data_IF_070541956084
#
_entry.id   IF_070541956084
#
_cell.length_a   1.000
_cell.length_b   1.000
_cell.length_c   1.000
_cell.angle_alpha   90.00
_cell.angle_beta   90.00
_cell.angle_gamma   90.00
#
_symmetry.space_group_name_H-M   'P 1'
#
loop_
_entity.id
_entity.type
_entity.pdbx_description
1 polymer ?
#
# COMPACT_ATOMS: atom_id res chain seq x y z
N UNK A 1 18.15 7.57 1.72
CA UNK A 1 16.24 7.28 1.46
C UNK A 1 16.15 5.98 2.09
N UNK A 2 14.68 6.15 2.53
CA UNK A 2 14.16 5.13 3.39
C UNK A 2 14.12 4.11 2.16
N UNK A 3 14.00 2.58 2.34
CA UNK A 3 13.79 1.97 1.61
C UNK A 3 12.42 0.94 2.14
N UNK A 4 11.97 -0.20 1.53
CA UNK A 4 10.91 -0.87 2.24
C UNK A 4 11.14 -1.76 3.27
N UNK A 5 12.37 -2.13 2.82
CA UNK A 5 12.85 -2.92 4.46
C UNK A 5 13.47 -2.05 5.59
N UNK A 6 13.63 -0.67 5.44
CA UNK A 6 13.69 0.29 6.55
C UNK A 6 12.03 0.64 7.34
N UNK A 7 11.23 0.52 6.40
CA UNK A 7 9.71 0.79 7.06
C UNK A 7 9.32 -0.07 7.82
N UNK A 8 9.57 -1.16 6.55
CA UNK A 8 8.58 -2.41 7.74
C UNK A 8 9.68 -3.58 8.09
N UNK A 9 9.91 -3.59 9.34
CA UNK A 9 10.29 -4.97 9.76
C UNK A 9 9.86 -6.10 10.15
N UNK A 10 10.18 -7.13 10.56
CA UNK A 10 9.54 -8.59 10.93
C UNK A 10 8.81 -8.13 12.31
N UNK A 11 8.66 -7.10 13.12
CA UNK A 11 7.77 -6.77 13.82
C UNK A 11 6.31 -6.52 13.11
N UNK A 12 6.89 -6.08 12.08
CA UNK A 12 5.47 -5.05 11.06
C UNK A 12 4.69 -6.27 10.11
N UNK A 13 4.95 -7.10 10.40
CA UNK A 13 4.55 -8.30 9.28
C UNK A 13 3.92 -9.14 10.01
N UNK A 14 2.31 -9.27 9.58
CA UNK A 14 1.20 -10.22 9.96
C UNK A 14 0.70 -11.09 9.16
N UNK A 15 0.89 -12.23 9.49
CA UNK A 15 0.10 -13.21 8.16
C UNK A 15 -0.98 -13.85 8.76
N UNK A 16 -1.90 -14.68 8.13
CA UNK A 16 -2.86 -15.51 7.99
C UNK A 16 -4.07 -14.95 9.00
N UNK A 17 -3.91 -13.56 9.18
CA UNK A 17 -4.45 -12.64 9.74
C UNK A 17 -6.21 -13.06 8.71
N UNK A 18 -7.11 -13.36 9.57
CA UNK A 18 -8.79 -13.22 9.37
C UNK A 18 -9.41 -11.65 9.04
N UNK A 19 -9.48 -11.35 7.90
CA UNK A 19 -10.02 -10.25 8.41
C UNK A 19 -11.29 -10.22 6.96
N UNK A 20 -12.54 -9.82 7.16
CA UNK A 20 -13.40 -10.11 6.50
C UNK A 20 -13.72 -8.90 4.88
N UNK A 21 -13.53 -7.50 5.39
CA UNK A 21 -13.85 -6.30 4.88
C UNK A 21 -12.69 -5.46 4.84
N UNK A 22 -13.09 -4.37 3.80
CA UNK A 22 -12.06 -3.37 3.75
C UNK A 22 -11.92 -2.73 4.86
N UNK A 23 -13.07 -1.95 5.02
CA UNK A 23 -13.23 -1.29 6.42
C UNK A 23 -12.36 -1.79 7.45
N UNK A 24 -12.79 -3.16 7.79
CA UNK A 24 -11.96 -3.73 8.53
C UNK A 24 -10.07 -4.27 8.95
N UNK A 25 -10.16 -4.28 7.59
CA UNK A 25 -8.57 -4.08 7.28
C UNK A 25 -8.00 -2.84 7.65
N UNK A 26 -8.54 -1.61 7.31
CA UNK A 26 -8.21 0.06 7.93
C UNK A 26 -8.29 -0.06 9.24
N UNK A 27 -9.49 -0.68 10.07
CA UNK A 27 -9.58 -0.43 11.45
C UNK A 27 -8.87 -1.46 12.04
N UNK A 28 -7.88 -2.41 11.84
CA UNK A 28 -6.93 -3.29 12.32
C UNK A 28 -5.44 -3.29 11.79
N UNK A 29 -5.52 -2.10 11.16
CA UNK A 29 -4.23 -1.90 10.70
C UNK A 29 -3.76 -0.65 11.31
N UNK A 30 -4.84 0.31 11.37
CA UNK A 30 -4.64 1.42 12.28
C UNK A 30 -4.84 1.48 13.71
N UNK A 31 -5.50 0.19 14.42
CA UNK A 31 -4.45 -0.19 15.62
C UNK A 31 -3.86 -0.26 16.13
N UNK A 32 -3.24 -1.63 14.82
CA UNK A 32 -1.94 -2.04 15.17
C UNK A 32 -0.91 -0.54 15.00
N UNK A 33 -0.72 0.05 14.33
CA UNK A 33 0.38 1.17 13.79
C UNK A 33 0.23 2.49 14.78
N UNK A 34 -1.08 2.78 15.29
CA UNK A 34 -1.72 3.45 16.37
C UNK A 34 -1.10 2.99 17.75
N UNK A 35 -1.14 1.89 18.26
CA UNK A 35 -0.16 1.58 19.29
C UNK A 35 0.99 1.23 19.03
N UNK A 36 1.91 0.71 17.94
CA UNK A 36 2.80 0.97 18.08
C UNK A 36 3.88 2.36 18.03
N UNK A 37 2.88 3.61 17.53
CA UNK A 37 3.81 4.64 16.98
C UNK A 37 3.53 5.89 17.68
N UNK A 38 2.10 5.23 18.90
CA UNK A 38 1.47 6.42 19.75
C UNK A 38 0.66 7.31 18.86
N UNK A 39 -0.01 6.48 17.68
CA UNK A 39 -0.50 7.73 16.82
C UNK A 39 -2.46 7.06 17.09
N UNK A 40 -3.40 8.40 16.71
CA UNK A 40 -5.04 8.10 17.16
C UNK A 40 -5.09 7.28 16.00
N UNK A 41 -5.17 5.83 16.81
CA UNK A 41 -6.06 4.82 15.42
C UNK A 41 -7.49 5.70 14.73
N UNK A 42 -8.42 5.86 15.07
CA UNK A 42 -9.62 6.28 14.49
C UNK A 42 -9.56 7.43 13.43
N UNK A 43 -8.44 8.46 13.48
CA UNK A 43 -8.09 9.21 12.72
C UNK A 43 -7.08 8.65 11.69
N UNK A 44 -6.45 7.69 11.93
CA UNK A 44 -6.00 6.79 10.79
C UNK A 44 -6.82 5.95 9.64
N UNK A 45 -7.36 5.33 10.92
CA UNK A 45 -8.65 4.22 9.84
C UNK A 45 -9.16 5.73 8.63
N UNK A 46 -9.77 6.61 9.66
CA UNK A 46 -10.29 7.43 8.65
C UNK A 46 -9.73 8.11 7.40
N UNK A 47 -8.22 8.53 7.41
CA UNK A 47 -7.57 9.20 6.51
C UNK A 47 -6.70 7.73 5.43
N UNK A 48 -7.30 6.18 6.12
CA UNK A 48 -6.71 5.35 4.71
C UNK A 48 -8.13 5.40 4.47
N UNK A 49 -9.27 5.12 4.80
CA UNK A 49 -10.98 5.19 4.24
C UNK A 49 -10.64 6.18 3.39
N UNK A 50 -10.71 7.55 3.48
CA UNK A 50 -10.85 8.36 2.69
C UNK A 50 -9.77 8.52 1.42
N UNK A 51 -8.79 8.34 1.75
CA UNK A 51 -7.88 7.59 0.59
C UNK A 51 -8.15 6.55 -0.43
N UNK A 52 -8.63 5.74 -0.05
CA UNK A 52 -9.40 4.52 -0.60
C UNK A 52 -10.48 4.70 -1.23
N UNK A 53 -11.73 5.73 -1.09
CA UNK A 53 -12.36 6.30 -1.67
C UNK A 53 -12.15 7.40 -2.52
N UNK A 54 -11.35 7.52 -3.07
CA UNK A 54 -10.49 8.38 -4.29
C UNK A 54 -10.53 7.46 -5.28
N UNK A 55 -9.79 6.52 -5.08
CA UNK A 55 -9.68 5.19 -6.23
C UNK A 55 -8.84 4.00 -5.61
N UNK A 56 -9.29 2.65 -5.56
CA UNK A 56 -8.73 1.51 -5.28
C UNK A 56 -7.05 1.39 -5.24
N UNK A 57 -6.54 1.35 -3.64
CA UNK A 57 -4.91 1.23 -3.37
C UNK A 57 -4.46 -0.69 -4.21
N UNK A 58 -5.40 -0.95 -4.79
CA UNK A 58 -4.65 -2.82 -5.10
C UNK A 58 -4.30 -2.23 -6.41
N UNK A 59 -2.81 -2.74 -6.29
CA UNK A 59 -1.82 -3.59 -7.01
C UNK A 59 -2.28 -4.12 -8.24
N UNK A 60 -3.19 -4.90 -8.35
CA UNK A 60 -3.82 -6.48 -8.92
C UNK A 60 -2.49 -7.23 -7.89
N UNK A 61 -2.94 -8.39 -8.75
CA UNK A 61 -1.95 -9.63 -8.44
C UNK A 61 -2.03 -10.20 -6.83
N UNK A 62 -3.32 -9.79 -6.26
CA UNK A 62 -3.53 -10.19 -4.60
C UNK A 62 -2.69 -9.46 -4.13
N UNK A 63 -2.34 -8.26 -4.48
CA UNK A 63 -1.68 -7.01 -3.62
C UNK A 63 -2.48 -5.61 -3.74
N UNK A 64 -2.26 -5.04 -2.23
CA UNK A 64 -2.83 -3.79 -2.41
C UNK A 64 -1.57 -2.94 -1.53
N UNK A 65 -1.74 -1.28 -1.84
CA UNK A 65 -0.55 -0.90 -1.26
C UNK A 65 -1.52 0.68 -0.30
N UNK A 66 -2.58 0.28 0.76
CA UNK A 66 -3.05 1.70 1.07
C UNK A 66 -2.56 2.11 2.02
N UNK A 67 -2.71 3.51 1.58
CA UNK A 67 -1.48 4.61 2.27
C UNK A 67 -1.97 5.73 2.91
N UNK A 68 -2.07 6.30 3.76
CA UNK A 68 -2.31 7.55 4.19
C UNK A 68 -0.94 8.43 4.82
N UNK A 69 -1.47 10.13 4.62
CA UNK A 69 -0.58 11.28 5.35
C UNK A 69 -0.65 10.92 6.04
N UNK A 70 0.04 11.16 7.90
CA UNK A 70 -0.21 11.51 9.10
C UNK A 70 0.68 12.64 9.47
N UNK A 71 0.29 13.14 10.41
CA UNK A 71 0.49 14.59 11.42
C UNK A 71 1.60 13.74 12.63
N UNK A 72 2.59 14.66 12.68
CA UNK A 72 2.98 13.80 13.95
C UNK A 72 4.38 13.29 13.51
N UNK A 73 4.38 12.40 12.74
CA UNK A 73 4.70 11.16 11.92
C UNK A 73 6.15 11.81 11.54
N UNK A 74 7.34 11.23 12.58
CA UNK A 74 8.61 11.48 12.30
C UNK A 74 9.01 10.86 11.12
N UNK A 75 9.15 9.39 10.36
CA UNK A 75 9.05 9.16 8.97
C UNK A 75 8.21 8.41 8.99
N UNK A 76 8.62 7.56 7.38
CA UNK A 76 7.13 6.41 6.98
C UNK A 76 7.70 5.03 8.11
N UNK A 77 6.36 4.68 7.93
CA UNK A 77 5.88 3.28 8.69
C UNK A 77 5.06 2.68 8.00
N UNK A 78 5.29 1.25 8.00
CA UNK A 78 4.47 0.60 7.02
C UNK A 78 4.33 -0.96 8.05
N UNK A 79 3.52 -1.63 7.33
CA UNK A 79 2.56 -2.74 7.74
C UNK A 79 2.29 -3.71 7.24
N UNK A 80 3.02 -5.19 6.76
CA UNK A 80 2.74 -5.94 6.15
C UNK A 80 1.07 -6.77 6.17
N UNK A 81 0.27 -7.09 5.91
CA UNK A 81 -0.68 -7.89 6.32
C UNK A 81 -1.09 -8.98 5.25
N UNK A 82 -0.65 -10.30 5.84
CA UNK A 82 -1.10 -11.48 4.80
C UNK A 82 -2.49 -11.87 5.18
N UNK A 83 -3.39 -11.96 4.81
CA UNK A 83 -4.69 -12.08 4.61
C UNK A 83 -5.12 -14.03 4.70
N UNK A 84 -5.78 -14.20 5.41
CA UNK A 84 -6.26 -15.95 5.79
C UNK A 84 -7.40 -15.92 4.14
N UNK A 85 -7.71 -15.10 3.83
CA UNK A 85 -8.42 -15.53 2.79
C UNK A 85 -8.37 -13.85 1.69
N UNK A 86 -8.92 -14.25 0.40
CA UNK A 86 -9.18 -13.14 -0.55
C UNK A 86 -10.07 -11.78 0.08
N UNK A 87 -9.71 -10.64 -0.54
CA UNK A 87 -10.57 -9.50 0.01
C UNK A 87 -10.98 -9.05 -1.27
N UNK A 88 -12.20 -8.93 -1.87
CA UNK A 88 -12.24 -7.83 -2.33
C UNK A 88 -11.99 -6.47 -2.15
N UNK A 89 -10.90 -5.48 -2.85
CA UNK A 89 -10.39 -4.65 -3.33
C UNK A 89 -10.58 -3.88 -4.33
N UNK A 90 -11.67 -3.93 -4.93
CA UNK A 90 -11.63 -3.29 -6.41
C UNK A 90 -10.31 -3.73 -7.14
N UNK A 91 -9.90 -4.55 -7.01
CA UNK A 91 -8.27 -4.42 -8.19
C UNK A 91 -8.63 -4.22 -9.42
N UNK A 92 -8.00 -3.27 -10.36
CA UNK A 92 -7.89 -3.39 -11.30
C UNK A 92 -7.98 -4.49 -12.11
N UNK A 93 -7.65 -5.84 -12.30
CA UNK A 93 -7.41 -6.96 -12.47
C UNK A 93 -8.34 -8.13 -11.91
N UNK A 94 -9.47 -7.13 -11.13
CA UNK A 94 -10.97 -8.23 -10.20
C UNK A 94 -9.96 -9.39 -9.49
N UNK A 95 -8.89 -8.98 -9.19
CA UNK A 95 -8.07 -10.66 -8.71
C UNK A 95 -8.00 -10.14 -6.91
N UNK A 96 -8.77 -10.79 -6.26
CA UNK A 96 -9.25 -10.89 -4.75
C UNK A 96 -7.96 -10.23 -3.90
N UNK A 97 -7.78 -9.67 -2.91
CA UNK A 97 -6.34 -9.56 -2.47
C UNK A 97 -5.95 -10.18 -1.49
N UNK A 98 -4.61 -10.64 -1.23
CA UNK A 98 -4.40 -11.79 -0.27
C UNK A 98 -3.15 -11.32 0.89
N UNK A 99 -2.66 -10.16 0.08
CA UNK A 99 -1.81 -9.40 1.28
C UNK A 99 -1.89 -7.81 0.93
N UNK A 100 -1.73 -7.16 1.95
CA UNK A 100 -1.60 -5.59 2.27
C UNK A 100 -0.63 -5.10 3.03
N UNK A 101 0.32 -4.48 2.05
CA UNK A 101 1.35 -3.32 2.93
C UNK A 101 0.68 -1.84 2.87
N UNK A 102 0.20 -1.90 4.52
CA UNK A 102 -0.51 -0.42 4.64
C UNK A 102 1.03 0.63 5.10
N UNK A 103 0.54 1.74 4.70
CA UNK A 103 1.73 2.60 4.15
C UNK A 103 1.54 4.20 4.96
N UNK A 104 2.24 4.03 6.25
CA UNK A 104 1.71 6.14 6.49
C UNK A 104 2.81 6.67 6.21
N UNK A 105 2.71 7.74 5.51
CA UNK A 105 3.67 8.76 5.66
C UNK A 105 3.49 10.13 6.19
N UNK A 106 4.52 11.09 6.48
CA UNK A 106 4.88 11.81 7.31
C UNK A 106 3.74 12.99 6.19
N UNK A 107 3.13 14.53 7.21
CA UNK A 107 1.97 15.20 6.34
C UNK A 107 3.32 16.10 5.32
N UNK A 108 4.47 16.51 6.13
CA UNK A 108 5.25 17.54 5.78
C UNK A 108 5.88 17.41 4.58
N UNK A 109 6.73 16.61 4.53
CA UNK A 109 6.97 16.20 3.22
C UNK A 109 6.63 15.27 1.88
N UNK A 110 7.15 15.88 0.49
CA UNK A 110 6.18 15.15 -0.64
C UNK A 110 7.22 14.16 -1.65
N UNK A 111 8.43 14.80 -1.94
CA UNK A 111 9.01 14.29 -2.91
C UNK A 111 9.31 12.74 -2.35
N UNK A 112 10.00 12.92 -1.38
CA UNK A 112 10.70 11.44 -1.01
C UNK A 112 9.59 10.14 -0.98
N UNK A 113 8.56 10.65 -0.59
CA UNK A 113 7.36 9.46 -0.14
C UNK A 113 6.91 8.84 -1.59
N UNK A 114 6.49 10.39 -2.78
CA UNK A 114 6.27 9.15 -4.16
C UNK A 114 7.54 8.71 -4.48
N UNK A 115 8.64 8.85 -4.44
CA UNK A 115 9.33 7.89 -5.02
C UNK A 115 9.47 6.56 -3.87
N UNK A 116 9.27 6.68 -2.08
CA UNK A 116 8.96 5.49 -1.64
C UNK A 116 7.90 4.54 -2.46
N UNK A 117 6.62 5.36 -2.45
CA UNK A 117 5.09 4.49 -3.25
C UNK A 117 5.82 4.31 -4.40
N UNK A 118 6.60 4.79 -5.24
CA UNK A 118 6.39 3.86 -6.48
C UNK A 118 7.49 2.91 -6.49
N UNK A 119 8.51 2.93 -5.63
CA UNK A 119 9.88 1.86 -5.43
C UNK A 119 8.92 0.18 -4.99
N UNK A 120 8.18 1.04 -4.29
CA UNK A 120 7.43 -0.54 -3.75
C UNK A 120 6.18 -0.93 -4.67
N UNK A 121 5.33 0.03 -5.22
CA UNK A 121 4.22 -0.83 -6.51
C UNK A 121 5.39 -0.98 -7.66
N UNK A 122 6.41 -1.04 -7.95
CA UNK A 122 7.41 -1.62 -8.69
C UNK A 122 7.45 -2.89 -8.00
N UNK A 123 8.44 -3.02 -7.55
CA UNK A 123 8.99 -4.73 -5.98
C UNK A 123 7.36 -5.45 -6.07
N UNK A 124 6.25 -4.54 -6.41
CA UNK A 124 5.12 -5.63 -5.89
C UNK A 124 4.43 -5.94 -7.57
N UNK A 125 5.33 -5.09 -8.76
CA UNK A 125 4.92 -5.56 -9.67
C UNK A 125 5.82 -6.82 -10.07
N UNK A 126 6.91 -7.07 -10.11
CA UNK A 126 7.89 -7.84 -9.86
C UNK A 126 7.23 -9.50 -9.10
N UNK A 127 7.05 -10.05 -11.30
CA UNK A 127 6.86 -11.69 -10.50
C UNK A 127 6.98 -12.33 -10.14
N UNK A 128 8.56 -12.84 -9.85
CA UNK A 128 9.08 -13.04 -9.03
C UNK A 128 9.09 -13.21 -7.58
N UNK A 129 9.26 -11.83 -6.96
CA UNK A 129 9.42 -11.19 -5.75
C UNK A 129 8.08 -11.56 -5.34
N UNK A 130 6.32 -11.33 -6.09
CA UNK A 130 5.41 -12.07 -4.87
C UNK A 130 5.22 -13.93 -5.69
N UNK A 131 5.89 -14.26 -6.44
CA UNK A 131 5.99 -15.61 -6.05
C UNK A 131 6.57 -16.55 -4.68
N UNK A 132 7.98 -15.61 -4.24
CA UNK A 132 8.59 -15.79 -3.19
C UNK A 132 7.73 -15.13 -1.83
N UNK A 133 6.66 -13.92 -2.09
CA UNK A 133 5.98 -13.48 -1.18
C UNK A 133 5.12 -14.45 -0.70
N UNK A 134 4.05 -14.85 -2.06
CA UNK A 134 3.31 -15.77 -1.89
C UNK A 134 3.65 -17.42 -0.75
N UNK A 135 5.08 -17.47 -1.14
CA UNK A 135 5.22 -18.97 -0.43
C UNK A 135 5.81 -18.82 0.72
N UNK A 136 6.01 -17.44 1.24
CA UNK A 136 6.19 -17.40 3.24
C UNK A 136 4.82 -17.36 3.77
N UNK A 137 5.31 -18.27 5.19
CA UNK A 137 4.85 -18.38 5.91
C UNK A 137 5.18 -18.25 7.52
N UNK A 138 6.41 -16.82 7.40
CA UNK A 138 6.59 -16.78 8.80
C UNK A 138 7.43 -15.33 8.60
N UNK A 139 6.73 -14.68 9.45
CA UNK A 139 7.10 -12.94 9.32
C UNK A 139 8.71 -12.81 8.95
N UNK A 140 9.74 -13.72 9.23
CA UNK A 140 11.09 -13.74 9.07
C UNK A 140 11.38 -13.82 7.46
N UNK A 141 10.34 -14.83 6.53
CA UNK A 141 10.65 -14.80 5.28
C UNK A 141 10.45 -13.96 5.16
N UNK A 142 9.37 -12.96 4.97
CA UNK A 142 8.30 -12.19 4.51
C UNK A 142 9.91 -10.51 4.82
N UNK A 143 10.53 -10.23 5.69
CA UNK A 143 11.26 -9.31 6.33
C UNK A 143 12.59 -9.47 5.74
N UNK A 144 12.73 -10.98 5.24
CA UNK A 144 14.26 -11.52 4.71
C UNK A 144 14.13 -10.78 2.96
N UNK A 145 12.75 -11.27 2.79
CA UNK A 145 12.52 -11.03 1.27
C UNK A 145 12.50 -9.59 0.57
N UNK A 146 12.01 -8.63 1.65
CA UNK A 146 12.02 -7.19 1.92
C UNK A 146 13.61 -6.35 2.01
N UNK A 147 14.29 -7.15 2.78
CA UNK A 147 15.76 -7.00 2.58
C UNK A 147 16.73 -7.31 1.78
N UNK A 148 16.32 -8.78 0.63
CA UNK A 148 16.91 -9.01 -0.64
C UNK A 148 16.38 -8.32 -1.28
N UNK A 149 15.35 -7.33 -1.35
CA UNK A 149 14.34 -6.69 -3.02
C UNK A 149 15.08 -5.27 -2.46
N UNK A 150 15.72 -4.92 -3.88
CA UNK A 150 16.25 -3.20 -4.05
C UNK A 150 15.03 -3.00 -5.45
N UNK A 151 14.71 -1.56 -5.65
CA UNK A 151 14.10 -0.99 -6.40
C UNK A 151 14.60 -1.54 -7.61
N UNK A 152 13.76 -2.34 -8.63
CA UNK A 152 14.44 -2.58 -9.96
C UNK A 152 14.63 -0.96 -10.45
N UNK A 153 15.76 -1.22 -11.26
CA UNK A 153 16.27 0.36 -12.17
C UNK A 153 14.77 0.05 -13.46
N UNK A 154 14.09 1.13 -13.57
CA UNK A 154 12.53 0.84 -14.88
C UNK A 154 12.92 0.15 -15.66
N UNK A 155 12.96 -0.69 -15.87
CA UNK A 155 12.93 -2.08 -17.23
C UNK A 155 12.31 -0.75 -17.96
N UNK A 156 11.90 -1.64 -19.39
CA UNK A 156 11.27 -1.38 -20.42
C UNK A 156 10.28 -2.08 -20.68
N UNK A 157 9.76 -2.67 -19.76
CA UNK A 157 8.57 -2.95 -19.53
C UNK A 157 7.05 -2.56 -19.90
N UNK A 158 6.43 -2.44 -21.10
CA UNK A 158 5.47 -1.41 -21.45
C UNK A 158 3.68 -2.15 -20.80
N UNK A 159 3.83 -3.57 -20.10
CA UNK A 159 2.64 -3.61 -19.29
C UNK A 159 2.50 -3.18 -18.22
N UNK A 160 3.71 -2.90 -17.52
CA UNK A 160 3.85 -1.89 -16.11
C UNK A 160 3.01 -0.77 -16.28
N UNK A 161 3.35 0.01 -17.46
CA UNK A 161 3.48 1.24 -17.69
C UNK A 161 2.42 2.03 -17.92
N UNK A 162 1.03 1.03 -18.07
CA UNK A 162 0.06 1.72 -18.37
C UNK A 162 -0.82 1.11 -17.57
N UNK A 163 -0.71 0.51 -16.18
CA UNK A 163 -1.51 -0.03 -14.61
C UNK A 163 -1.23 1.39 -14.19
N UNK A 164 0.63 1.52 -14.07
CA UNK A 164 1.27 2.00 -13.06
C UNK A 164 0.78 3.76 -13.16
N UNK A 165 0.38 3.90 -14.40
CA UNK A 165 0.30 5.36 -14.70
C UNK A 165 -0.76 5.76 -13.99
N UNK A 166 -1.73 5.06 -14.07
CA UNK A 166 -3.45 5.48 -13.45
C UNK A 166 -3.22 5.66 -11.47
N UNK A 167 -2.52 4.36 -10.80
CA UNK A 167 -2.15 4.24 -9.78
C UNK A 167 -1.28 5.23 -9.19
N UNK A 168 -0.19 5.45 -10.41
CA UNK A 168 0.57 7.04 -9.79
C UNK A 168 -0.09 8.62 -9.52
N UNK A 169 -1.20 8.69 -10.86
CA UNK A 169 -1.91 10.04 -11.17
C UNK A 169 -2.74 10.03 -9.71
N UNK A 170 -3.33 8.90 -9.30
CA UNK A 170 -4.41 9.00 -8.59
C UNK A 170 -3.79 8.88 -6.92
N UNK A 171 -2.43 8.40 -6.75
CA UNK A 171 -1.86 8.10 -5.93
C UNK A 171 -1.08 10.29 -5.81
N UNK A 172 -0.59 10.33 -6.51
CA UNK A 172 -0.26 11.88 -6.82
C UNK A 172 -1.13 12.90 -6.73
N UNK A 173 -2.66 12.69 -6.67
CA UNK A 173 -3.68 13.72 -6.73
C UNK A 173 -3.73 13.81 -5.41
N UNK A 174 -3.80 12.92 -4.84
CA UNK A 174 -4.10 12.87 -3.10
C UNK A 174 -2.78 13.50 -2.48
N UNK A 175 -1.72 13.47 -2.79
CA UNK A 175 -0.59 14.97 -2.67
C UNK A 175 -0.56 15.88 -2.46
N UNK A 176 -1.63 16.87 -2.95
CA UNK A 176 -2.15 17.90 -3.51
C UNK A 176 -3.22 18.33 -2.67
N UNK A 177 -2.83 19.46 -1.44
CA UNK A 177 -3.83 19.92 -0.64
C UNK A 177 -5.23 20.83 -1.07
N UNK A 178 -5.26 20.55 -2.32
CA UNK A 178 -6.33 21.71 -3.66
C UNK A 178 -7.13 20.55 -4.87
N UNK A 179 -6.96 19.53 -4.40
CA UNK A 179 -7.03 18.53 -5.78
C UNK A 179 -8.78 18.19 -5.16
N UNK A 180 -9.47 19.05 -5.88
CA UNK A 180 -10.94 18.23 -5.88
C UNK A 180 -11.28 17.49 -6.99
N UNK A 181 -12.04 16.59 -6.78
CA UNK A 181 -12.07 14.88 -8.12
C UNK A 181 -13.20 15.81 -8.93
N UNK A 182 -13.10 16.14 -10.14
CA UNK A 182 -13.81 16.30 -11.05
C UNK A 182 -14.29 14.79 -11.78
N UNK A 183 -15.17 14.70 -11.34
CA UNK A 183 -16.26 12.92 -11.76
C UNK A 183 -16.48 13.53 -13.29
N UNK A 184 -15.59 12.43 -14.46
CA UNK A 184 -15.99 12.51 -15.59
C UNK A 184 -17.15 11.39 -15.62
N UNK A 185 -18.55 12.01 -15.21
CA UNK A 185 -19.71 11.34 -15.69
C UNK A 185 -19.29 11.23 -17.12
N UNK A 186 -18.71 10.75 -17.59
CA UNK A 186 -19.21 9.93 -19.08
C UNK A 186 -20.84 9.14 -19.37
N UNK A 187 -21.78 10.09 -19.39
CA UNK A 187 -22.92 9.54 -20.05
C UNK A 187 -23.01 9.51 -21.17
N UNK A 188 -23.26 8.83 -22.06
CA UNK A 188 -22.99 8.30 -23.71
C UNK A 188 -24.83 8.24 -23.77
N UNK A 189 -24.84 9.09 -24.18
CA UNK A 189 -26.19 9.25 -24.90
C UNK A 189 -26.38 8.09 -26.50
#
# INVERSE_FOLDING_TARGET
MQTLADICRCGDILLDVDIPDKRQLFEYAARQLGQRHALNAPALQAALQQREATGSTALGHGLALPHARVEGLAGARALFIGLKRGLDFGAPDQEAVRGALVLLLPRDTRAPHLQLLAEIARIFAERPFRAELAACRLPEQVDRLFQRWSDPEPGNDPHFMLDSNRYFLDAEACLRPDYSVRRKVTARF
#
